data_IF_936013741755
#
_entry.id   IF_936013741755
#
_cell.length_a   1.000
_cell.length_b   1.000
_cell.length_c   1.000
_cell.angle_alpha   90.00
_cell.angle_beta   90.00
_cell.angle_gamma   90.00
#
_symmetry.space_group_name_H-M   'P 1'
#
loop_
_entity.id
_entity.type
_entity.pdbx_description
1 polymer ?
#
# COMPACT_ATOMS: atom_id res chain seq x y z
N UNK A 1 12.27 7.99 -6.26
CA UNK A 1 12.87 7.98 -4.62
C UNK A 1 12.72 9.80 -4.16
N UNK A 2 13.52 10.95 -4.99
CA UNK A 2 13.98 12.00 -4.34
C UNK A 2 11.94 12.89 -4.81
N UNK A 3 11.16 12.43 -6.10
CA UNK A 3 10.02 13.01 -6.54
C UNK A 3 8.90 12.53 -5.37
N UNK A 4 9.39 11.12 -4.65
CA UNK A 4 8.52 10.76 -4.01
C UNK A 4 8.68 12.05 -2.53
N UNK A 5 9.80 11.62 -2.01
CA UNK A 5 9.97 12.37 -1.09
C UNK A 5 9.63 14.22 -0.90
N UNK A 6 9.69 14.53 -2.19
CA UNK A 6 9.01 16.14 -2.29
C UNK A 6 7.74 16.08 -1.95
N UNK A 7 6.79 15.28 -3.29
CA UNK A 7 5.37 14.89 -2.87
C UNK A 7 4.76 14.50 -1.39
N UNK A 8 5.72 14.31 -0.31
CA UNK A 8 5.02 13.98 1.04
C UNK A 8 5.76 15.00 1.97
N UNK A 9 6.82 15.68 1.13
CA UNK A 9 7.23 17.12 1.61
C UNK A 9 8.36 16.58 3.17
N UNK A 10 9.25 15.51 2.56
CA UNK A 10 10.03 15.01 3.82
C UNK A 10 11.54 15.20 3.21
N UNK A 11 11.46 16.27 4.18
CA UNK A 11 13.16 17.00 3.53
C UNK A 11 14.10 16.26 4.08
N UNK A 12 14.29 14.81 4.72
CA UNK A 12 15.17 14.55 4.92
C UNK A 12 16.58 13.94 3.81
N UNK A 13 17.66 14.95 4.46
CA UNK A 13 18.31 14.60 3.08
C UNK A 13 19.19 13.35 2.47
N UNK A 14 18.77 12.58 2.96
CA UNK A 14 19.67 11.16 2.55
C UNK A 14 18.29 10.40 1.54
N UNK A 15 17.16 11.16 1.27
CA UNK A 15 16.38 10.92 0.57
C UNK A 15 16.88 11.73 -1.05
N UNK A 16 17.83 12.48 -0.91
CA UNK A 16 17.79 13.32 -1.74
C UNK A 16 19.84 13.60 -2.28
N UNK A 17 20.00 13.35 -1.76
CA UNK A 17 21.94 12.98 -1.34
C UNK A 17 22.82 11.81 -1.00
N UNK A 18 23.23 11.11 -2.05
CA UNK A 18 23.98 9.92 -1.93
C UNK A 18 24.80 10.12 -0.73
N UNK A 19 25.49 10.68 -0.52
CA UNK A 19 26.62 11.19 0.28
C UNK A 19 25.89 11.29 1.70
N UNK A 20 24.94 11.37 2.16
CA UNK A 20 24.07 11.77 3.08
C UNK A 20 23.82 10.31 3.73
N UNK A 21 23.22 9.30 2.60
CA UNK A 21 23.06 8.07 2.50
C UNK A 21 24.05 7.11 3.35
N UNK A 22 25.67 7.15 2.18
CA UNK A 22 26.38 6.89 2.31
C UNK A 22 26.81 6.60 4.27
N UNK A 23 26.92 8.63 4.76
CA UNK A 23 27.30 8.48 6.13
C UNK A 23 26.34 7.90 7.26
N UNK A 24 25.00 7.46 6.83
CA UNK A 24 23.89 6.88 7.17
C UNK A 24 24.15 4.84 8.00
N UNK A 25 24.91 4.24 6.58
CA UNK A 25 25.69 3.12 6.16
C UNK A 25 24.66 2.50 5.06
N UNK A 26 23.96 3.49 4.01
CA UNK A 26 23.13 2.70 3.38
C UNK A 26 24.18 3.34 2.17
N UNK A 27 23.99 2.16 0.73
CA UNK A 27 24.46 1.96 -0.64
C UNK A 27 23.99 3.22 -1.54
N UNK A 28 22.83 3.98 -1.02
CA UNK A 28 22.27 4.67 -1.58
C UNK A 28 20.87 5.50 -1.52
N UNK A 29 20.47 6.08 -1.87
CA UNK A 29 19.39 7.02 -1.22
C UNK A 29 18.15 6.12 -0.95
N UNK A 30 17.90 6.50 0.59
CA UNK A 30 16.78 5.97 0.97
C UNK A 30 15.34 6.29 1.01
N UNK A 31 14.33 5.72 0.61
CA UNK A 31 13.14 6.30 1.03
C UNK A 31 12.17 6.77 2.23
N UNK A 32 11.34 8.08 2.45
CA UNK A 32 10.47 8.04 2.98
C UNK A 32 10.06 6.95 3.22
N UNK A 33 9.88 7.00 5.07
CA UNK A 33 9.28 5.68 5.52
C UNK A 33 7.58 5.02 5.12
N UNK A 34 6.62 6.25 4.32
CA UNK A 34 5.41 6.27 4.06
C UNK A 34 5.29 5.73 2.46
N UNK A 35 6.84 5.45 1.77
CA UNK A 35 6.85 4.68 0.72
C UNK A 35 5.91 3.69 0.49
N UNK A 36 6.12 2.42 1.79
CA UNK A 36 6.20 1.01 1.41
C UNK A 36 4.12 1.10 1.37
N UNK A 37 3.86 2.59 1.70
CA UNK A 37 1.98 2.51 1.74
C UNK A 37 1.80 2.34 0.02
N UNK A 38 2.54 3.20 -0.85
CA UNK A 38 2.11 3.03 -2.38
C UNK A 38 2.26 1.72 -2.90
N UNK A 39 2.92 0.69 -2.20
CA UNK A 39 3.33 -0.76 -2.40
C UNK A 39 1.65 -1.54 -1.42
N UNK A 40 0.77 -1.21 -0.48
CA UNK A 40 0.07 -1.15 0.01
C UNK A 40 -1.11 -1.21 -0.66
N UNK A 41 -1.11 -0.04 -1.76
CA UNK A 41 -2.28 0.71 -2.43
C UNK A 41 -2.47 -0.44 -3.64
N UNK A 42 -1.37 -1.23 -4.45
CA UNK A 42 -1.76 -2.09 -5.37
C UNK A 42 -2.03 -3.51 -4.76
N UNK A 43 -1.25 -3.48 -3.73
CA UNK A 43 -1.23 -5.28 -3.31
C UNK A 43 -3.12 -5.06 -2.68
N UNK A 44 -3.46 -4.00 -2.43
CA UNK A 44 -5.22 -3.94 -1.73
C UNK A 44 -6.03 -4.44 -3.12
N UNK A 45 -5.58 -3.78 -4.02
CA UNK A 45 -6.55 -3.66 -5.21
C UNK A 45 -6.89 -4.84 -6.02
N UNK A 46 -5.53 -5.86 -6.09
CA UNK A 46 -5.40 -7.38 -6.10
C UNK A 46 -6.25 -8.06 -5.12
N UNK A 47 -6.35 -7.83 -3.87
CA UNK A 47 -7.04 -8.78 -2.99
C UNK A 47 -8.29 -8.40 -3.06
N UNK A 48 -8.99 -7.24 -3.25
CA UNK A 48 -10.22 -7.04 -3.86
C UNK A 48 -10.90 -7.85 -5.04
N UNK A 49 -9.86 -7.72 -6.08
CA UNK A 49 -10.05 -8.38 -7.22
C UNK A 49 -10.20 -10.38 -7.15
N UNK A 50 -9.23 -10.68 -5.97
CA UNK A 50 -9.32 -11.98 -6.08
C UNK A 50 -9.58 -12.87 -4.79
N UNK A 51 -9.65 -11.69 -3.71
CA UNK A 51 -10.39 -12.53 -2.50
C UNK A 51 -11.46 -11.67 -1.73
N UNK A 52 -11.48 -10.68 -1.33
CA UNK A 52 -12.93 -9.51 -1.44
C UNK A 52 -14.02 -9.22 -2.57
N UNK A 53 -14.02 -10.43 -3.24
CA UNK A 53 -14.90 -10.43 -4.19
C UNK A 53 -16.70 -9.97 -3.57
N UNK A 54 -17.05 -8.62 -4.39
CA UNK A 54 -18.34 -8.47 -4.28
C UNK A 54 -18.86 -7.05 -2.89
N UNK A 55 -17.18 -7.03 -2.48
CA UNK A 55 -17.25 -5.75 -1.54
C UNK A 55 -17.11 -4.39 -2.30
N UNK A 56 -17.64 -3.27 -1.97
CA UNK A 56 -17.33 -2.22 -2.93
C UNK A 56 -16.51 -1.31 -2.18
N UNK A 57 -15.32 -0.92 -2.75
CA UNK A 57 -14.21 0.06 -1.90
C UNK A 57 -15.09 1.29 -1.59
N UNK A 58 -16.44 1.94 -2.08
CA UNK A 58 -17.00 2.67 -1.89
C UNK A 58 -17.92 2.85 -0.34
N UNK A 59 -17.86 1.31 -0.02
CA UNK A 59 -18.31 1.28 1.24
C UNK A 59 -17.41 0.87 2.27
N UNK A 60 -16.35 0.94 1.92
CA UNK A 60 -15.32 0.32 2.46
C UNK A 60 -15.08 1.44 3.36
N UNK A 61 -14.16 1.40 4.76
CA UNK A 61 -13.13 2.32 5.32
C UNK A 61 -11.87 1.78 6.12
N UNK A 62 -11.24 2.00 5.81
CA UNK A 62 -9.60 1.88 6.28
C UNK A 62 -9.90 2.71 8.11
N UNK A 63 -9.52 1.76 8.84
CA UNK A 63 -9.99 2.64 10.40
C UNK A 63 -8.71 2.44 10.95
N UNK A 64 -7.70 1.66 10.62
CA UNK A 64 -6.30 1.29 11.38
C UNK A 64 -5.15 0.72 10.45
N UNK A 65 -3.93 1.20 10.49
CA UNK A 65 -3.03 0.78 9.42
C UNK A 65 -1.65 0.85 10.73
N UNK A 66 -1.18 -0.35 10.99
CA UNK A 66 -0.17 -1.19 11.12
C UNK A 66 1.06 -0.89 10.14
N UNK A 67 2.09 -0.46 10.30
CA UNK A 67 3.24 -0.43 9.81
C UNK A 67 4.78 -1.08 10.93
N UNK A 68 5.50 -1.99 10.22
CA UNK A 68 6.64 -2.47 10.87
C UNK A 68 7.51 -2.41 9.93
N UNK A 69 8.54 -1.00 10.03
CA UNK A 69 10.16 -1.50 8.83
C UNK A 69 10.74 -2.09 9.29
N UNK A 70 11.25 -2.73 8.99
CA UNK A 70 12.79 -3.83 9.08
C UNK A 70 13.80 -3.23 8.57
N UNK A 71 13.51 -2.53 7.46
CA UNK A 71 14.82 -1.85 6.83
C UNK A 71 14.16 -0.54 6.22
N UNK A 72 15.23 0.50 5.69
CA UNK A 72 15.02 1.22 4.88
C UNK A 72 14.44 0.92 3.21
N UNK A 73 13.89 1.36 2.52
CA UNK A 73 13.82 1.00 0.80
C UNK A 73 14.76 2.11 0.53
N UNK A 74 15.64 1.15 -0.26
CA UNK A 74 16.87 2.11 -0.63
C UNK A 74 16.46 1.72 -2.61
N UNK A 75 17.42 2.72 -2.99
CA UNK A 75 17.54 2.95 -4.40
C UNK A 75 17.82 1.64 -5.03
N UNK A 76 17.45 0.36 -6.04
CA UNK A 76 17.88 -0.30 -6.98
C UNK A 76 17.36 -1.98 -6.21
N UNK A 77 16.06 -1.66 -4.84
CA UNK A 77 15.48 -2.50 -4.19
C UNK A 77 14.48 -2.76 -5.58
N UNK A 78 14.25 -4.20 -5.00
CA UNK A 78 12.97 -4.69 -6.13
C UNK A 78 12.20 -5.28 -5.07
N UNK A 79 11.00 -4.99 -5.21
CA UNK A 79 10.11 -5.01 -3.90
C UNK A 79 8.77 -6.01 -4.62
N UNK A 80 8.69 -6.99 -3.74
CA UNK A 80 7.72 -8.20 -3.47
C UNK A 80 6.93 -8.10 -2.46
N UNK A 81 5.47 -7.87 -2.95
CA UNK A 81 4.93 -7.93 -2.04
C UNK A 81 3.42 -8.72 -2.06
N UNK A 82 3.52 -9.50 -0.66
CA UNK A 82 2.64 -10.71 -0.55
C UNK A 82 1.59 -10.25 0.59
N UNK A 83 0.51 -10.07 0.32
CA UNK A 83 -0.77 -9.49 0.76
C UNK A 83 -1.51 -11.45 1.33
N UNK A 84 -2.09 -11.03 2.30
CA UNK A 84 -3.04 -12.32 2.72
C UNK A 84 -4.18 -11.33 3.35
N UNK A 85 -5.62 -12.30 3.87
CA UNK A 85 -6.58 -11.73 4.85
C UNK A 85 -5.98 -12.53 6.04
N UNK A 86 -5.57 -12.00 7.26
CA UNK A 86 -4.71 -12.09 8.36
C UNK A 86 -6.39 -12.44 9.48
N UNK A 87 -7.59 -12.02 8.96
CA UNK A 87 -8.46 -12.06 10.00
C UNK A 87 -9.87 -11.88 9.68
N UNK A 88 -11.01 -11.87 9.31
CA UNK A 88 -12.28 -11.80 9.36
C UNK A 88 -13.26 -11.88 10.28
N UNK A 89 -14.29 -10.83 10.41
CA UNK A 89 -15.36 -10.97 11.17
C UNK A 89 -16.10 -10.00 10.98
N UNK A 90 -17.34 -11.13 11.28
CA UNK A 90 -18.97 -10.24 11.30
C UNK A 90 -19.19 -9.72 12.38
N UNK A 91 -19.78 -8.85 12.88
CA UNK A 91 -20.74 -7.76 14.24
C UNK A 91 -21.33 -6.41 13.45
N UNK A 92 -23.10 -7.28 14.09
CA UNK A 92 -24.24 -5.88 13.79
C UNK A 92 -24.02 -5.69 12.45
N UNK A 93 -23.79 -6.53 11.54
CA UNK A 93 -24.35 -5.97 10.07
C UNK A 93 -23.01 -5.19 9.42
N UNK A 94 -21.89 -5.66 10.16
CA UNK A 94 -20.60 -4.91 9.75
C UNK A 94 -19.27 -5.96 9.71
N UNK A 95 -18.51 -5.93 8.42
CA UNK A 95 -17.28 -6.60 8.68
C UNK A 95 -16.33 -6.10 8.72
N UNK A 96 -15.51 -6.58 9.57
CA UNK A 96 -14.08 -6.27 9.71
C UNK A 96 -13.02 -7.30 9.18
N UNK A 97 -12.19 -6.66 8.49
CA UNK A 97 -11.07 -7.16 7.73
C UNK A 97 -9.87 -6.93 8.21
N UNK A 98 -8.76 -7.97 8.40
CA UNK A 98 -8.05 -7.44 8.70
C UNK A 98 -7.06 -7.95 8.03
N UNK A 99 -5.87 -7.20 6.79
CA UNK A 99 -4.97 -7.66 5.92
C UNK A 99 -3.91 -7.48 6.09
N UNK A 100 -2.57 -8.92 6.12
CA UNK A 100 -1.25 -8.59 6.40
C UNK A 100 -0.58 -8.27 4.90
N UNK A 101 0.15 -7.63 4.84
CA UNK A 101 1.24 -7.31 3.70
C UNK A 101 2.55 -7.91 4.22
N UNK A 102 3.21 -8.51 3.68
CA UNK A 102 5.00 -8.83 3.93
C UNK A 102 5.34 -8.25 2.78
N UNK A 103 6.81 -7.40 2.31
CA UNK A 103 7.05 -6.61 1.91
C UNK A 103 8.71 -7.47 2.19
N UNK A 104 9.30 -8.06 0.79
CA UNK A 104 10.52 -8.36 0.32
C UNK A 104 11.46 -7.76 -0.51
N UNK A 105 12.44 -7.38 -0.84
CA UNK A 105 13.28 -7.38 -1.78
C UNK A 105 13.92 -8.71 -2.74
N UNK A 106 14.43 -8.22 -3.33
CA UNK A 106 14.80 -9.68 -4.38
C UNK A 106 16.15 -10.45 -4.20
N UNK A 107 15.79 -10.75 -2.62
CA UNK A 107 16.73 -11.81 -1.49
C UNK A 107 15.68 -12.29 -1.24
N UNK A 108 14.21 -11.97 -0.78
CA UNK A 108 13.29 -12.51 -0.21
C UNK A 108 13.86 -12.19 1.39
N UNK A 109 14.68 -10.81 1.33
CA UNK A 109 14.61 -10.35 3.06
C UNK A 109 13.96 -9.40 3.65
N UNK A 110 13.34 -9.47 4.22
CA UNK A 110 11.90 -8.46 5.19
C UNK A 110 12.01 -6.93 4.64
N UNK A 111 11.45 -6.20 3.78
CA UNK A 111 11.81 -4.85 4.28
C UNK A 111 11.00 -3.90 4.95
N UNK A 112 9.48 -4.26 4.89
CA UNK A 112 8.21 -3.69 5.80
C UNK A 112 6.99 -4.95 5.92
N UNK A 113 6.25 -5.17 7.13
CA UNK A 113 5.48 -5.48 7.19
C UNK A 113 3.82 -4.64 7.41
N UNK A 114 3.01 -4.51 6.91
CA UNK A 114 1.99 -3.82 7.16
C UNK A 114 0.60 -4.47 7.79
N UNK A 115 0.19 -4.18 8.40
CA UNK A 115 -1.42 -4.82 8.32
C UNK A 115 -2.43 -3.67 8.75
N UNK A 116 -3.79 -3.90 7.68
CA UNK A 116 -4.93 -2.54 7.56
C UNK A 116 -5.92 -3.47 8.29
N UNK A 117 -6.35 -2.43 8.95
CA UNK A 117 -8.03 -2.97 9.13
C UNK A 117 -9.13 -2.17 8.50
N UNK A 118 -9.97 -2.85 7.77
CA UNK A 118 -10.91 -2.20 6.95
C UNK A 118 -12.56 -2.79 7.47
N UNK A 119 -13.19 -1.69 7.25
CA UNK A 119 -14.76 -2.16 7.76
C UNK A 119 -15.25 -1.91 6.83
N UNK A 120 -16.38 -2.94 6.29
CA UNK A 120 -17.34 -2.40 5.74
C UNK A 120 -19.10 -2.81 5.87
N UNK A 121 -19.82 -2.39 4.85
CA UNK A 121 -21.36 -3.10 5.36
C UNK A 121 -21.68 -4.24 4.97
N UNK A 122 -21.87 -5.40 5.68
CA UNK A 122 -22.71 -6.59 4.59
C UNK A 122 -23.60 -6.22 4.41
N UNK A 123 -23.81 -6.96 3.45
CA UNK A 123 -24.58 -7.15 2.11
C UNK A 123 -24.89 -5.50 1.63
N UNK A 124 -24.42 -4.37 1.71
CA UNK A 124 -24.60 -2.93 1.04
C UNK A 124 -24.22 -2.99 0.20
N UNK A 125 -25.61 -2.70 -0.25
CA UNK A 125 -25.57 -1.69 -2.06
C UNK A 125 -24.89 -0.72 -2.48
N UNK A 126 -24.08 -0.97 -2.98
CA UNK A 126 -23.33 0.53 -3.91
C UNK A 126 -23.70 1.87 -4.45
N UNK A 127 -23.64 3.21 -3.55
CA UNK A 127 -24.25 3.83 -4.64
C UNK A 127 -23.58 3.98 -5.70
N UNK A 128 -24.14 3.74 -6.76
CA UNK A 128 -22.94 3.77 -8.44
C UNK A 128 -23.02 5.14 -8.64
N UNK A 129 -23.23 6.28 -8.25
CA UNK A 129 -22.36 7.54 -8.14
C UNK A 129 -20.83 7.46 -7.57
N UNK A 130 -21.20 7.17 -6.34
CA UNK A 130 -19.97 7.19 -5.12
C UNK A 130 -19.03 5.45 -5.80
N UNK A 131 -19.16 4.66 -6.27
CA UNK A 131 -18.85 3.79 -7.13
C UNK A 131 -18.19 4.15 -8.20
N UNK A 132 -19.06 5.02 -8.83
CA UNK A 132 -18.36 5.12 -10.64
C UNK A 132 -16.99 6.05 -9.69
N UNK A 133 -16.92 7.48 -9.10
CA UNK A 133 -16.45 8.36 -8.48
C UNK A 133 -15.10 7.48 -7.87
N UNK A 134 -15.20 6.42 -6.76
CA UNK A 134 -13.97 5.49 -6.61
C UNK A 134 -13.45 5.06 -7.59
N UNK A 135 -13.55 4.58 -8.62
CA UNK A 135 -13.26 3.78 -9.89
C UNK A 135 -12.25 4.88 -10.67
N UNK A 136 -12.87 5.95 -10.42
CA UNK A 136 -12.18 7.54 -11.37
C UNK A 136 -10.88 7.84 -11.07
N UNK A 137 -11.37 7.38 -9.54
CA UNK A 137 -10.08 7.97 -8.74
C UNK A 137 -8.71 7.05 -8.81
N UNK A 138 -9.00 5.44 -9.07
CA UNK A 138 -8.32 4.38 -8.51
C UNK A 138 -7.45 3.94 -10.28
N UNK A 139 -8.62 4.43 -11.40
CA UNK A 139 -8.14 4.51 -12.64
C UNK A 139 -7.16 5.20 -13.13
N UNK A 140 -7.17 6.58 -12.59
CA UNK A 140 -5.71 7.92 -12.55
C UNK A 140 -4.44 6.98 -12.25
N UNK A 141 -4.27 5.70 -11.70
CA UNK A 141 -3.17 5.38 -11.31
C UNK A 141 -2.73 3.89 -11.89
N UNK A 142 -3.81 3.43 -12.99
CA UNK A 142 -3.56 2.26 -13.56
C UNK A 142 -2.64 2.44 -14.75
N UNK A 143 -1.66 2.01 -15.29
CA UNK A 143 -0.62 1.82 -15.92
C UNK A 143 -0.99 1.68 -17.39
N UNK A 144 -0.58 2.96 -18.07
CA UNK A 144 -1.63 3.11 -19.85
C UNK A 144 -1.08 1.40 -20.29
N UNK A 145 -1.58 1.28 -20.97
CA UNK A 145 -1.14 0.01 -21.60
C UNK A 145 -0.65 0.20 -23.06
N UNK A 146 0.33 -0.42 -22.86
CA UNK A 146 1.30 -0.05 -24.39
C UNK A 146 1.04 0.21 -25.75
N UNK A 147 0.83 0.78 -25.89
CA UNK A 147 0.05 1.16 -27.64
C UNK A 147 0.74 0.14 -28.28
N UNK A 148 -0.54 -0.56 -29.44
CA UNK A 148 -0.47 -1.73 -30.48
C UNK A 148 0.26 -0.87 -31.39
#
# INVERSE_FOLDING_TARGET
>A
MREYARAVQDPHPAHYREDTAHQLGYDGLIAPVTFVSILGSFAIEELFVRVLVGYDLSQMMHTDQQLILHRPVQVGDRLDCDVCMESFRQMGGTDIIVTKNLITDQHEDPVATTRTTLIARSGGVADPELARAVAAVMMHNAPTPPAQ
#
